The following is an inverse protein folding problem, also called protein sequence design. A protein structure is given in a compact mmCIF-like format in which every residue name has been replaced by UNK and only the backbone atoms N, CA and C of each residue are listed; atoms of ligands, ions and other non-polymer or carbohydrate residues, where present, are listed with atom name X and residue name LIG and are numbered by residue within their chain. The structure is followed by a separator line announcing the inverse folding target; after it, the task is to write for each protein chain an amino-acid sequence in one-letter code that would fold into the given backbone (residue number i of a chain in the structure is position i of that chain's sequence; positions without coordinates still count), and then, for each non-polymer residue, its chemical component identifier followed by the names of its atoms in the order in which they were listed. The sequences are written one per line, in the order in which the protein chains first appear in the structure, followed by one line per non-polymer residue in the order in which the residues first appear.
data_IF_996334791779
#
_entry.id   IF_996334791779
#
_cell.length_a   1.000
_cell.length_b   1.000
_cell.length_c   1.000
_cell.angle_alpha   90.00
_cell.angle_beta   90.00
_cell.angle_gamma   90.00
#
_symmetry.space_group_name_H-M   'P 1'
#
loop_
_entity.id
_entity.type
_entity.pdbx_description
1 polymer ?
#
# COMPACT_ATOMS: atom_id res chain seq x y z
N UNK A 1 10.92 61.45 -49.83
CA UNK A 1 10.27 60.18 -48.75
C UNK A 1 10.49 58.58 -49.28
N UNK A 2 10.62 58.30 -48.35
CA UNK A 2 11.02 58.31 -47.19
C UNK A 2 11.65 56.54 -46.45
N UNK A 3 12.81 55.73 -45.72
CA UNK A 3 14.35 56.52 -45.49
C UNK A 3 14.73 55.39 -45.05
N UNK A 4 16.05 55.56 -44.57
CA UNK A 4 16.83 55.01 -43.47
C UNK A 4 17.93 55.82 -42.56
N UNK A 5 18.53 55.24 -41.99
CA UNK A 5 18.15 53.99 -41.17
C UNK A 5 18.31 53.83 -40.02
N UNK A 6 19.03 51.97 -39.38
CA UNK A 6 19.56 51.96 -38.20
C UNK A 6 18.02 51.69 -36.95
N UNK A 7 18.56 50.21 -36.17
CA UNK A 7 18.18 50.63 -34.87
C UNK A 7 19.07 48.66 -34.55
N UNK A 8 19.67 48.97 -33.50
CA UNK A 8 20.48 47.88 -33.03
C UNK A 8 19.39 46.89 -32.22
N UNK A 9 20.15 45.50 -31.81
CA UNK A 9 19.77 44.32 -30.99
C UNK A 9 18.84 44.60 -29.88
N UNK A 10 18.18 43.88 -29.04
CA UNK A 10 18.95 42.69 -28.21
C UNK A 10 18.47 41.32 -28.50
N UNK A 11 19.65 40.53 -28.24
CA UNK A 11 19.76 38.85 -27.67
C UNK A 11 19.48 38.62 -26.42
N UNK A 12 18.13 38.64 -26.20
CA UNK A 12 17.30 38.41 -24.57
C UNK A 12 15.63 37.85 -24.66
N UNK A 13 15.87 36.81 -25.39
CA UNK A 13 14.23 35.75 -25.18
C UNK A 13 14.86 34.66 -25.08
N UNK A 14 16.20 34.09 -25.27
CA UNK A 14 16.54 32.77 -25.21
C UNK A 14 16.65 32.19 -23.44
N UNK A 15 15.51 32.28 -22.74
CA UNK A 15 15.20 31.96 -21.57
C UNK A 15 14.28 30.98 -21.54
N UNK A 16 14.60 29.82 -22.38
CA UNK A 16 13.80 28.57 -22.09
C UNK A 16 14.03 28.39 -20.37
N UNK A 17 13.72 28.70 -19.69
CA UNK A 17 13.62 28.33 -18.56
C UNK A 17 13.07 26.98 -18.03
N UNK A 18 14.58 26.08 -17.78
CA UNK A 18 14.69 24.58 -17.22
C UNK A 18 13.59 25.01 -15.87
N UNK A 19 12.65 25.48 -15.72
CA UNK A 19 11.82 25.01 -14.44
C UNK A 19 11.31 23.67 -14.28
N UNK A 20 12.68 22.83 -13.49
CA UNK A 20 12.50 21.18 -12.95
C UNK A 20 11.76 21.18 -13.08
N UNK A 21 10.69 19.67 -13.80
CA UNK A 21 9.69 18.69 -13.81
C UNK A 21 9.16 19.18 -12.38
N UNK A 22 7.67 19.91 -12.27
CA UNK A 22 6.96 20.24 -10.97
C UNK A 22 6.60 19.04 -10.95
N UNK A 23 6.46 18.97 -9.24
CA UNK A 23 6.26 17.47 -9.24
C UNK A 23 4.76 16.46 -9.58
N UNK A 24 5.25 15.30 -9.85
CA UNK A 24 3.92 14.18 -10.47
C UNK A 24 3.35 13.50 -8.76
N UNK A 25 3.09 14.46 -7.89
CA UNK A 25 2.52 14.34 -6.84
C UNK A 25 1.34 14.49 -6.80
N UNK A 26 0.87 15.13 -7.17
CA UNK A 26 -0.96 15.53 -7.26
C UNK A 26 -1.66 13.42 -7.67
N UNK A 27 -1.59 13.29 -8.33
CA UNK A 27 -1.83 11.64 -8.86
C UNK A 27 -1.78 10.62 -8.23
N UNK A 28 -0.15 10.56 -7.07
CA UNK A 28 0.19 9.58 -6.24
C UNK A 28 -0.80 9.95 -4.86
N UNK A 29 -0.91 11.00 -4.85
CA UNK A 29 -1.93 10.79 -3.45
C UNK A 29 -3.37 10.71 -3.79
N UNK A 30 -4.25 10.91 -4.76
CA UNK A 30 -5.44 10.27 -5.32
C UNK A 30 -5.59 8.87 -4.90
N UNK A 31 -4.58 8.79 -5.86
CA UNK A 31 -4.40 7.20 -6.29
C UNK A 31 -4.04 6.37 -4.73
N UNK A 32 -3.82 6.61 -3.92
CA UNK A 32 -3.44 6.52 -2.09
C UNK A 32 -4.32 6.74 -1.57
N UNK A 33 -5.26 8.00 -1.70
CA UNK A 33 -6.80 8.01 -1.22
C UNK A 33 -7.80 7.10 -1.74
N UNK A 34 -7.45 6.68 -3.28
CA UNK A 34 -8.88 5.39 -3.32
C UNK A 34 -8.48 4.34 -3.00
N UNK A 35 -6.87 3.29 -3.23
CA UNK A 35 -6.72 2.16 -2.52
C UNK A 35 -7.07 1.94 -0.88
N UNK A 36 -6.55 3.57 -0.36
CA UNK A 36 -7.29 2.92 1.40
C UNK A 36 -8.60 3.13 1.45
N UNK A 37 -9.20 3.95 0.90
CA UNK A 37 -10.71 3.63 0.70
C UNK A 37 -11.30 2.75 0.19
N UNK A 38 -10.82 2.00 -0.78
CA UNK A 38 -11.02 0.69 -1.33
C UNK A 38 -10.95 -0.52 0.16
N UNK A 39 -9.63 -0.77 0.43
CA UNK A 39 -9.13 -1.41 1.41
C UNK A 39 -9.86 -1.24 2.60
N UNK A 40 -10.33 0.01 3.34
CA UNK A 40 -11.48 0.22 4.09
C UNK A 40 -13.19 -0.25 4.21
N UNK A 41 -13.52 0.05 2.53
CA UNK A 41 -14.80 -0.34 1.92
C UNK A 41 -14.87 -1.76 2.21
N UNK A 42 -13.68 -2.58 1.63
CA UNK A 42 -13.60 -3.81 1.18
C UNK A 42 -14.04 -4.68 2.56
N UNK A 43 -13.15 -4.44 3.83
CA UNK A 43 -13.02 -4.69 4.82
C UNK A 43 -14.60 -4.30 5.11
N UNK A 44 -15.12 -3.43 5.34
CA UNK A 44 -16.06 -2.68 6.04
C UNK A 44 -17.25 -3.73 5.66
N UNK A 45 -17.36 -4.02 4.29
CA UNK A 45 -18.88 -5.27 3.92
C UNK A 45 -17.97 -6.17 4.22
N UNK A 46 -17.15 -6.81 4.33
CA UNK A 46 -16.87 -7.86 4.88
C UNK A 46 -17.21 -8.33 6.58
N UNK A 47 -16.77 -7.32 7.03
CA UNK A 47 -17.80 -7.49 8.95
C UNK A 47 -18.78 -6.99 8.64
N UNK A 48 -19.84 -6.25 7.40
CA UNK A 48 -21.16 -6.32 7.60
C UNK A 48 -21.46 -7.61 7.26
N UNK A 49 -21.37 -8.28 6.16
CA UNK A 49 -21.91 -9.48 5.74
C UNK A 49 -21.33 -11.06 6.84
N UNK A 50 -20.58 -10.60 7.81
CA UNK A 50 -20.16 -11.64 8.50
C UNK A 50 -21.19 -11.30 9.88
N UNK A 51 -21.15 -10.11 10.53
CA UNK A 51 -22.00 -10.10 11.44
C UNK A 51 -23.74 -10.25 10.98
N UNK A 52 -23.82 -9.28 9.74
CA UNK A 52 -25.56 -9.93 9.25
C UNK A 52 -25.65 -11.39 9.19
N UNK A 53 -25.11 -12.37 8.94
CA UNK A 53 -25.20 -14.02 9.15
C UNK A 53 -25.37 -14.01 11.10
N UNK A 54 -24.29 -13.50 11.50
CA UNK A 54 -24.62 -13.67 12.71
C UNK A 54 -25.58 -13.08 13.66
N UNK A 55 -26.37 -12.16 13.21
CA UNK A 55 -27.43 -11.59 13.41
C UNK A 55 -28.19 -12.52 13.10
N UNK A 56 -28.52 -12.82 11.44
CA UNK A 56 -29.45 -13.52 11.13
C UNK A 56 -29.99 -14.87 11.93
N UNK A 57 -28.77 -15.59 12.35
CA UNK A 57 -28.84 -16.83 12.84
C UNK A 57 -29.46 -16.70 14.26
N UNK A 58 -28.36 -15.70 15.20
CA UNK A 58 -28.84 -15.75 15.91
C UNK A 58 -30.53 -15.18 16.40
N UNK A 59 -31.18 -14.44 15.87
CA UNK A 59 -32.54 -13.92 15.81
C UNK A 59 -33.36 -15.19 15.29
N UNK A 60 -33.05 -16.41 14.67
CA UNK A 60 -33.59 -17.56 13.83
C UNK A 60 -33.48 -18.59 15.04
N UNK A 61 -31.86 -18.34 15.42
CA UNK A 61 -31.77 -19.73 16.79
C UNK A 61 -32.79 -19.39 17.98
N UNK A 62 -33.25 -17.93 18.59
CA UNK A 62 -33.81 -17.25 19.14
C UNK A 62 -35.53 -17.66 19.47
N UNK A 63 -36.22 -17.46 17.60
CA UNK A 63 -37.10 -17.61 17.62
C UNK A 63 -37.42 -19.43 17.94
N UNK A 64 -36.49 -20.07 17.58
CA UNK A 64 -36.84 -21.55 17.86
C UNK A 64 -36.84 -21.82 19.23
N UNK A 65 -35.88 -21.19 19.78
CA UNK A 65 -35.34 -22.22 21.29
C UNK A 65 -36.81 -20.98 22.32
N UNK A 66 -36.73 -19.95 22.20
CA UNK A 66 -37.66 -18.99 23.05
C UNK A 66 -39.23 -18.68 22.51
N UNK A 67 -40.29 -18.90 23.76
CA UNK A 67 -42.01 -18.87 22.78
C UNK A 67 -41.76 -17.43 23.22
N UNK A 68 -41.35 -16.99 24.16
CA UNK A 68 -41.21 -14.94 24.16
C UNK A 68 -41.22 -14.49 23.01
N UNK A 69 -40.06 -14.89 22.36
CA UNK A 69 -39.09 -13.94 21.37
C UNK A 69 -39.68 -14.52 19.79
N UNK A 70 -40.70 -15.90 20.02
CA UNK A 70 -41.28 -15.91 18.94
C UNK A 70 -42.23 -15.04 18.57
N UNK A 71 -43.01 -14.87 19.54
CA UNK A 71 -43.90 -13.93 19.47
C UNK A 71 -43.83 -12.15 19.38
N UNK A 72 -42.65 -11.67 19.00
CA UNK A 72 -42.06 -11.10 18.91
C UNK A 72 -42.38 -10.65 17.28
N UNK A 73 -42.36 -9.05 17.19
CA UNK A 73 -42.92 -8.76 15.57
C UNK A 73 -41.81 -9.21 14.99
N UNK A 74 -41.87 -9.28 13.26
CA UNK A 74 -41.01 -9.51 12.30
C UNK A 74 -39.85 -7.81 12.40
N UNK A 75 -40.79 -6.40 12.65
CA UNK A 75 -39.56 -5.26 12.42
C UNK A 75 -38.63 -5.81 13.51
N UNK A 76 -38.90 -5.96 15.03
CA UNK A 76 -38.15 -6.13 15.91
C UNK A 76 -36.72 -7.13 15.64
N UNK A 77 -37.04 -7.88 15.23
CA UNK A 77 -36.18 -9.17 14.41
C UNK A 77 -35.40 -8.83 13.91
N UNK A 78 -35.73 -7.97 12.15
CA UNK A 78 -35.18 -7.20 11.39
C UNK A 78 -34.46 -6.00 11.81
N UNK A 79 -34.42 -5.09 13.15
CA UNK A 79 -33.53 -4.23 14.08
C UNK A 79 -32.78 -4.67 14.42
N UNK A 80 -33.07 -5.50 14.90
CA UNK A 80 -31.60 -6.68 15.73
C UNK A 80 -30.94 -6.79 14.75
N UNK A 81 -30.84 -7.31 13.46
CA UNK A 81 -29.85 -8.23 12.66
C UNK A 81 -29.22 -6.96 11.82
N UNK A 82 -30.16 -5.88 11.73
CA UNK A 82 -29.54 -4.47 10.89
C UNK A 82 -28.53 -3.84 12.00
N UNK A 83 -28.75 -4.22 12.68
CA UNK A 83 -27.91 -4.06 14.62
C UNK A 83 -26.67 -3.99 14.83
N UNK A 84 -26.52 -5.62 14.41
CA UNK A 84 -25.48 -6.53 13.76
C UNK A 84 -25.07 -6.55 12.51
N UNK A 85 -25.34 -5.73 11.43
CA UNK A 85 -24.73 -5.54 9.86
C UNK A 85 -23.92 -4.56 10.62
N UNK A 86 -24.53 -3.38 10.78
CA UNK A 86 -24.18 -2.07 11.26
C UNK A 86 -22.68 -2.02 12.34
N UNK A 87 -22.60 -3.06 13.01
CA UNK A 87 -21.85 -2.88 14.07
C UNK A 87 -20.54 -3.49 13.31
N UNK A 88 -20.96 -4.56 12.57
CA UNK A 88 -19.58 -5.32 11.77
C UNK A 88 -19.56 -4.53 10.35
N UNK A 89 -19.63 -3.58 10.37
CA UNK A 89 -19.83 -2.66 9.34
C UNK A 89 -18.42 -1.69 9.97
N UNK A 90 -18.98 -1.24 10.71
CA UNK A 90 -17.77 -0.38 11.68
C UNK A 90 -16.51 -0.87 12.48
N UNK A 91 -16.48 -2.01 12.79
CA UNK A 91 -16.05 -2.96 13.30
C UNK A 91 -14.75 -3.61 12.65
N UNK A 92 -15.74 -3.77 11.22
CA UNK A 92 -14.50 -4.51 9.80
C UNK A 92 -13.70 -3.00 8.98
N UNK A 93 -13.98 -1.65 9.39
CA UNK A 93 -13.68 -0.69 8.62
C UNK A 93 -12.49 -0.13 9.89
N UNK A 94 -12.81 -0.35 11.14
CA UNK A 94 -11.71 0.03 12.05
C UNK A 94 -10.44 -0.75 12.36
N UNK A 95 -10.43 -2.41 12.10
CA UNK A 95 -9.70 -3.41 12.17
C UNK A 95 -8.94 -3.01 10.56
N UNK A 96 -9.29 -2.32 9.67
CA UNK A 96 -8.16 -2.23 8.81
C UNK A 96 -7.40 -1.08 9.09
N UNK A 97 -8.11 0.16 9.37
CA UNK A 97 -6.98 1.25 9.94
C UNK A 97 -5.88 0.96 10.71
N UNK A 98 -6.58 0.15 12.06
CA UNK A 98 -5.42 -0.42 13.33
C UNK A 98 -4.98 -1.52 12.71
N UNK A 99 -5.32 -2.26 11.75
CA UNK A 99 -4.01 -3.57 10.55
C UNK A 99 -2.80 -2.53 9.69
N UNK A 100 -3.19 -1.41 9.48
CA UNK A 100 -2.13 -0.82 8.48
C UNK A 100 -1.30 -0.04 9.21
N UNK A 101 -1.54 0.39 10.48
CA UNK A 101 -0.57 1.50 11.68
C UNK A 101 -0.21 0.23 12.07
N UNK A 102 -0.32 -1.03 12.34
CA UNK A 102 0.09 -2.27 13.01
C UNK A 102 1.27 -3.03 12.52
N UNK A 103 0.89 -2.96 11.05
CA UNK A 103 1.94 -3.43 9.49
C UNK A 103 3.30 -2.51 9.59
N UNK A 104 2.60 -1.15 9.64
CA UNK A 104 3.88 -0.19 9.09
C UNK A 104 4.71 -0.58 10.17
N UNK A 105 4.21 0.02 11.77
CA UNK A 105 5.17 -0.34 13.07
C UNK A 105 6.00 -1.57 13.21
N UNK A 106 5.06 -2.65 12.49
CA UNK A 106 5.80 -4.29 12.69
C UNK A 106 7.08 -4.27 11.71
N UNK A 107 6.76 -3.80 10.32
CA UNK A 107 8.36 -3.85 9.71
C UNK A 107 9.35 -2.87 9.88
N UNK A 108 8.52 -1.47 9.85
CA UNK A 108 9.71 -1.11 11.04
C UNK A 108 10.52 -1.42 12.05
N UNK A 109 10.04 -1.75 13.13
CA UNK A 109 10.75 -2.80 14.18
C UNK A 109 11.44 -4.01 13.34
N UNK A 110 10.58 -4.78 12.21
CA UNK A 110 11.95 -5.72 11.84
C UNK A 110 12.53 -5.51 11.44
N UNK A 111 12.54 -4.08 10.75
CA UNK A 111 13.78 -3.62 9.85
C UNK A 111 14.91 -3.07 11.04
N UNK A 112 14.51 -2.51 11.69
CA UNK A 112 15.35 -1.82 12.69
C UNK A 112 16.41 -2.90 13.91
N UNK A 113 15.12 -3.78 13.85
CA UNK A 113 15.48 -5.48 14.75
C UNK A 113 16.90 -5.92 14.19
N UNK A 114 16.75 -6.03 12.95
CA UNK A 114 17.58 -6.90 11.60
C UNK A 114 18.77 -6.07 11.48
N UNK A 115 19.00 -4.68 11.88
CA UNK A 115 20.17 -3.73 11.87
C UNK A 115 20.83 -3.79 12.94
N UNK A 116 19.95 -3.48 14.04
CA UNK A 116 20.80 -3.97 15.10
C UNK A 116 21.29 -5.27 15.44
N UNK A 117 20.82 -6.26 14.84
CA UNK A 117 21.40 -7.78 15.02
C UNK A 117 22.61 -8.10 14.30
N UNK A 118 22.62 -7.26 12.95
CA UNK A 118 23.53 -7.12 12.43
C UNK A 118 24.82 -6.26 12.42
N UNK A 119 24.79 -4.69 13.01
CA UNK A 119 25.77 -4.54 13.59
C UNK A 119 25.91 -4.53 15.15
N UNK A 120 25.13 -4.82 15.42
CA UNK A 120 26.23 -5.66 16.80
C UNK A 120 27.09 -6.45 16.93
N UNK A 121 26.52 -7.82 15.07
CA UNK A 121 27.24 -8.76 14.93
C UNK A 121 28.99 -8.08 14.70
N UNK A 122 29.10 -6.92 13.72
CA UNK A 122 30.25 -6.37 13.46
C UNK A 122 30.71 -5.42 15.12
N UNK A 123 30.21 -5.31 15.73
CA UNK A 123 30.76 -4.73 17.52
C UNK A 123 30.17 -3.26 17.41
N UNK A 124 29.39 -3.05 16.14
CA UNK A 124 28.67 -1.53 15.54
C UNK A 124 27.79 -1.17 16.66
N UNK A 125 27.90 0.21 17.89
CA UNK A 125 26.45 0.95 18.15
C UNK A 125 25.70 1.17 17.24
N UNK A 126 24.45 0.45 17.48
CA UNK A 126 23.07 0.93 16.24
C UNK A 126 22.73 1.96 16.67
N UNK A 127 23.01 3.06 16.19
CA UNK A 127 22.42 4.77 16.40
C UNK A 127 21.51 4.67 14.88
N UNK A 128 20.77 5.66 14.88
CA UNK A 128 20.09 5.67 13.76
C UNK A 128 21.13 5.96 12.59
N UNK A 129 22.09 7.06 12.50
CA UNK A 129 22.76 7.32 11.27
C UNK A 129 23.72 5.96 11.06
N UNK A 130 23.86 4.90 11.72
CA UNK A 130 24.16 3.70 11.50
C UNK A 130 23.06 2.53 10.77
N UNK A 131 21.78 2.49 11.62
CA UNK A 131 20.73 1.83 10.82
C UNK A 131 20.39 2.76 9.91
N UNK A 132 20.36 3.75 9.57
CA UNK A 132 20.07 4.32 7.88
C UNK A 132 21.23 4.05 6.68
N UNK A 133 22.67 4.32 7.91
CA UNK A 133 23.71 3.67 6.53
C UNK A 133 23.48 2.22 5.99
N UNK A 134 23.24 1.42 7.15
CA UNK A 134 22.88 -0.13 7.14
C UNK A 134 21.48 -0.22 5.90
N UNK A 135 20.32 0.11 6.09
CA UNK A 135 19.09 0.42 5.09
C UNK A 135 20.20 0.21 4.09
N UNK A 136 20.19 1.75 3.03
CA UNK A 136 21.22 1.82 2.42
C UNK A 136 22.18 1.01 1.57
N UNK A 137 23.36 0.81 2.52
CA UNK A 137 24.09 -0.67 1.98
C UNK A 137 23.15 -2.12 1.64
N UNK A 138 21.99 -2.15 2.29
CA UNK A 138 21.63 -3.33 2.16
C UNK A 138 20.72 -3.29 1.13
N UNK A 139 20.33 -1.76 0.70
CA UNK A 139 19.49 -1.82 -0.89
C UNK A 139 20.17 -1.93 -2.13
N UNK A 140 21.50 -1.30 -1.52
CA UNK A 140 22.10 -1.74 -2.63
C UNK A 140 22.79 -2.85 -3.07
N UNK A 141 23.24 -3.31 -1.74
CA UNK A 141 22.96 -5.09 -2.19
C UNK A 141 22.19 -5.78 -2.90
N UNK A 142 20.87 -5.33 -2.30
CA UNK A 142 19.80 -6.04 -3.43
C UNK A 142 19.82 -5.83 -4.44
N UNK A 143 20.37 -4.77 -4.78
CA UNK A 143 19.97 -4.01 -6.30
C UNK A 143 20.73 -5.05 -7.31
N UNK A 144 21.93 -5.31 -6.66
CA UNK A 144 23.29 -5.65 -7.55
C UNK A 144 22.44 -7.27 -7.58
N UNK A 145 22.57 -7.78 -6.58
CA UNK A 145 22.11 -9.41 -6.43
C UNK A 145 20.86 -9.56 -7.63
N UNK A 146 20.03 -8.55 -8.10
CA UNK A 146 18.67 -8.83 -8.54
C UNK A 146 19.53 -8.28 -10.10
N UNK A 147 20.27 -7.59 -10.49
CA UNK A 147 21.03 -7.37 -11.61
C UNK A 147 22.13 -8.55 -12.19
N UNK A 148 22.74 -9.41 -11.31
CA UNK A 148 23.17 -10.59 -11.45
C UNK A 148 22.33 -11.56 -11.69
N UNK A 149 21.27 -11.48 -11.35
CA UNK A 149 20.47 -13.03 -11.29
C UNK A 149 19.77 -12.64 -12.74
N UNK A 150 19.54 -11.35 -13.02
CA UNK A 150 19.12 -10.90 -14.01
C UNK A 150 20.10 -11.37 -15.68
N UNK A 151 20.86 -11.13 -15.19
CA UNK A 151 22.56 -11.42 -16.13
C UNK A 151 22.57 -12.86 -16.69
N UNK A 152 22.79 -13.36 -15.63
CA UNK A 152 22.59 -15.14 -15.52
C UNK A 152 21.25 -15.70 -16.55
N UNK A 153 20.63 -15.36 -15.89
CA UNK A 153 18.87 -15.66 -16.65
C UNK A 153 18.87 -15.35 -18.28
N UNK A 154 19.68 -14.23 -18.19
CA UNK A 154 19.47 -14.18 -20.10
C UNK A 154 20.77 -15.04 -20.81
N UNK A 155 21.87 -14.62 -20.24
CA UNK A 155 22.66 -15.91 -20.42
C UNK A 155 22.16 -17.23 -20.61
N UNK A 156 21.38 -17.91 -19.69
CA UNK A 156 21.00 -18.87 -19.68
C UNK A 156 19.97 -19.27 -20.94
N UNK A 157 19.27 -18.41 -21.26
CA UNK A 157 18.60 -18.29 -22.24
C UNK A 157 18.89 -18.33 -23.99
N UNK A 158 20.04 -17.21 -23.65
CA UNK A 158 20.91 -17.58 -25.12
C UNK A 158 21.96 -18.82 -25.18
N UNK A 159 22.08 -19.20 -24.47
CA UNK A 159 22.78 -20.55 -24.33
C UNK A 159 21.82 -21.69 -24.68
N UNK A 160 20.67 -21.91 -24.17
CA UNK A 160 19.43 -22.44 -24.24
C UNK A 160 19.03 -22.25 -26.00
N UNK A 161 18.92 -21.24 -26.80
CA UNK A 161 18.01 -21.07 -28.05
C UNK A 161 19.36 -21.51 -28.85
N UNK A 162 21.05 -21.41 -28.96
CA UNK A 162 21.86 -21.82 -29.59
C UNK A 162 22.09 -23.09 -29.57
N UNK A 163 21.74 -24.15 -28.71
CA UNK A 163 21.55 -25.80 -28.43
C UNK A 163 20.61 -26.30 -29.50
N UNK A 164 19.01 -25.50 -29.29
CA UNK A 164 17.92 -25.83 -30.20
C UNK A 164 18.32 -25.55 -31.85
N UNK A 165 19.19 -24.30 -32.12
CA UNK A 165 18.88 -23.95 -33.12
C UNK A 165 19.96 -24.79 -34.13
N UNK A 166 20.43 -25.60 -33.26
CA UNK A 166 22.04 -26.68 -33.81
C UNK A 166 21.06 -28.36 -34.45
N UNK A 167 19.89 -28.72 -34.16
CA UNK A 167 19.41 -29.74 -34.87
C UNK A 167 18.37 -29.82 -35.99
#
# INVERSE_FOLDING_TARGET
MSDAPASEAPLSALSTSSLGSAPKRIRHREIQIESAYELQRNAAMKGALFYTVLGASSCFMAHHLFPGFRRQTLALKGFITSGFTIFGFVVGADTVLLSHESQQRSEENMVRSRARAELGKKGIVASEKEIEKWKDEYIQQKLEERRLRREQALRQMDEGQAGDGSR
#
